data_IF_665941303661
#
_entry.id   IF_665941303661
#
_cell.length_a   1.000
_cell.length_b   1.000
_cell.length_c   1.000
_cell.angle_alpha   90.00
_cell.angle_beta   90.00
_cell.angle_gamma   90.00
#
_symmetry.space_group_name_H-M   'P 1'
#
loop_
_entity.id
_entity.type
_entity.pdbx_description
1 polymer ?
#
# COMPACT_ATOMS: atom_id res chain seq x y z
N UNK A 1 42.46 -8.40 15.80
CA UNK A 1 42.50 -7.22 14.69
C UNK A 1 42.58 -6.39 15.66
N UNK A 2 44.07 -5.51 15.22
CA UNK A 2 44.14 -4.45 15.84
C UNK A 2 42.81 -3.39 16.06
N UNK A 3 42.39 -2.32 17.07
CA UNK A 3 41.25 -1.50 16.70
C UNK A 3 42.29 -0.15 16.40
N UNK A 4 41.94 0.54 14.92
CA UNK A 4 41.87 1.45 14.65
C UNK A 4 41.51 2.57 15.58
N UNK A 5 42.52 3.13 16.10
CA UNK A 5 42.44 4.32 17.78
C UNK A 5 43.21 5.57 16.86
N UNK A 6 42.65 6.83 17.03
CA UNK A 6 43.37 8.13 17.18
C UNK A 6 44.42 8.31 17.77
N UNK A 7 45.89 8.42 18.16
CA UNK A 7 46.69 8.70 18.98
C UNK A 7 46.69 9.64 19.97
N UNK A 8 45.88 10.60 19.35
CA UNK A 8 45.80 11.87 20.06
C UNK A 8 44.47 12.21 21.19
N UNK A 9 43.52 11.27 20.32
CA UNK A 9 41.87 11.29 20.85
C UNK A 9 41.52 9.61 20.83
N UNK A 10 42.01 8.70 22.04
CA UNK A 10 41.90 7.49 21.99
C UNK A 10 40.05 6.93 21.86
N UNK A 11 39.48 8.09 22.72
CA UNK A 11 37.76 7.80 22.60
C UNK A 11 36.74 8.40 21.79
N UNK A 12 37.65 8.93 20.85
CA UNK A 12 36.83 9.65 19.76
C UNK A 12 36.41 8.67 18.59
N UNK A 13 35.03 8.46 17.92
CA UNK A 13 34.64 8.11 17.00
C UNK A 13 35.32 8.17 15.81
N UNK A 14 35.84 7.35 15.10
CA UNK A 14 36.76 7.91 13.71
C UNK A 14 35.49 7.80 12.86
N UNK A 15 35.38 8.78 12.06
CA UNK A 15 34.47 8.94 10.63
C UNK A 15 35.66 8.27 9.33
N UNK A 16 34.66 7.41 8.81
CA UNK A 16 34.52 6.72 7.44
C UNK A 16 34.64 7.40 6.39
N UNK A 17 35.55 7.90 5.64
CA UNK A 17 35.15 8.70 3.90
C UNK A 17 35.34 8.19 3.05
N UNK A 18 33.89 6.88 2.76
CA UNK A 18 34.02 6.44 1.58
C UNK A 18 34.42 6.60 0.47
N UNK A 19 34.81 8.09 0.10
CA UNK A 19 34.99 8.62 -1.19
C UNK A 19 36.72 8.33 -1.56
N UNK A 20 37.24 9.03 0.00
CA UNK A 20 38.34 8.76 -0.41
C UNK A 20 39.10 7.10 -0.02
N UNK A 21 38.53 6.56 0.87
CA UNK A 21 38.79 5.13 1.61
C UNK A 21 39.21 5.22 2.75
N UNK A 22 39.46 7.01 3.55
CA UNK A 22 40.09 6.91 4.50
C UNK A 22 38.95 7.02 5.84
N UNK A 23 40.03 6.43 7.29
CA UNK A 23 39.49 6.70 8.59
C UNK A 23 39.72 7.94 8.90
N UNK A 24 39.19 9.17 9.52
CA UNK A 24 39.47 10.03 9.53
C UNK A 24 39.64 10.33 11.14
N UNK A 25 39.95 11.05 11.96
CA UNK A 25 39.36 11.40 13.70
C UNK A 25 38.58 13.03 13.46
N UNK A 26 37.75 13.30 13.64
CA UNK A 26 36.79 13.94 13.60
C UNK A 26 37.25 15.56 14.51
N UNK A 27 37.86 15.17 15.51
CA UNK A 27 38.88 16.60 16.37
C UNK A 27 39.83 17.06 15.66
N UNK A 28 40.65 16.60 15.40
CA UNK A 28 42.14 16.56 14.88
C UNK A 28 42.22 16.52 13.26
N UNK A 29 41.57 15.94 12.95
CA UNK A 29 41.81 16.22 11.37
C UNK A 29 42.74 14.64 10.64
N UNK A 30 43.39 14.22 11.85
CA UNK A 30 44.05 12.92 11.16
C UNK A 30 43.71 11.80 10.15
N UNK A 31 44.40 11.64 9.76
CA UNK A 31 43.77 9.99 8.74
C UNK A 31 44.65 8.96 9.39
N UNK A 32 44.25 8.18 10.41
CA UNK A 32 44.15 7.30 11.22
C UNK A 32 44.65 5.99 10.49
N UNK A 33 43.64 5.77 9.03
CA UNK A 33 43.58 4.68 8.41
C UNK A 33 43.44 5.05 6.68
N UNK A 34 44.64 4.44 5.73
CA UNK A 34 44.13 4.93 4.52
C UNK A 34 43.76 3.37 4.09
N UNK A 35 43.13 3.76 2.85
CA UNK A 35 42.70 2.16 1.67
C UNK A 35 41.45 1.36 2.46
N UNK A 36 40.79 1.94 2.93
CA UNK A 36 39.40 1.50 2.99
C UNK A 36 38.90 0.21 1.74
N UNK A 37 38.91 -1.24 2.21
CA UNK A 37 38.36 -1.57 1.54
C UNK A 37 36.47 -1.86 1.57
N UNK A 38 36.18 -1.30 0.36
CA UNK A 38 34.77 -1.58 0.59
C UNK A 38 34.49 -2.80 0.05
N UNK A 39 33.70 -3.56 0.84
CA UNK A 39 32.92 -4.50 1.06
C UNK A 39 31.71 -4.80 0.50
N UNK A 40 31.01 -3.63 0.29
CA UNK A 40 29.71 -3.70 -0.40
C UNK A 40 29.38 -3.86 -1.85
N UNK A 41 28.86 -4.54 -2.61
CA UNK A 41 28.21 -4.36 -3.43
C UNK A 41 28.67 -3.47 -4.79
N UNK A 42 28.69 -3.03 -5.43
CA UNK A 42 29.42 -1.80 -6.92
C UNK A 42 28.68 -2.28 -7.45
N UNK A 43 27.49 -1.20 -7.77
CA UNK A 43 26.29 -1.26 -8.40
C UNK A 43 26.15 -0.18 -9.15
N UNK A 44 26.56 0.27 -10.09
CA UNK A 44 26.77 1.20 -11.08
C UNK A 44 25.64 1.54 -12.27
N UNK A 45 24.89 2.66 -12.23
CA UNK A 45 23.99 2.58 -13.31
C UNK A 45 24.42 3.80 -13.76
N UNK A 46 24.65 3.95 -15.68
CA UNK A 46 24.68 5.10 -16.22
C UNK A 46 23.64 5.36 -17.24
N UNK A 47 23.17 6.62 -16.74
CA UNK A 47 21.68 7.00 -17.74
C UNK A 47 22.06 7.06 -18.89
N UNK A 48 23.09 7.02 -19.69
CA UNK A 48 23.45 7.36 -21.12
C UNK A 48 23.16 5.76 -21.92
N UNK A 49 23.32 4.48 -21.11
CA UNK A 49 22.67 3.68 -21.81
C UNK A 49 21.57 2.59 -21.83
N UNK A 50 20.92 3.46 -23.06
CA UNK A 50 19.50 2.70 -23.95
C UNK A 50 20.10 1.23 -24.28
N UNK A 51 19.31 0.41 -23.69
CA UNK A 51 18.45 -0.35 -24.03
C UNK A 51 19.33 -1.68 -23.61
N UNK A 52 19.29 -2.77 -22.91
CA UNK A 52 19.10 -3.72 -23.22
C UNK A 52 20.11 -4.82 -22.67
N UNK A 53 21.18 -4.54 -22.22
CA UNK A 53 22.21 -5.08 -21.33
C UNK A 53 22.46 -4.54 -20.24
N UNK A 54 21.95 -5.17 -18.66
CA UNK A 54 22.46 -5.00 -17.36
C UNK A 54 24.06 -4.62 -17.58
N UNK A 55 24.59 -2.84 -17.62
CA UNK A 55 25.69 -2.51 -17.51
C UNK A 55 26.27 -2.93 -15.96
N UNK A 56 25.73 -3.57 -15.25
CA UNK A 56 26.73 -3.89 -14.26
C UNK A 56 27.21 -5.13 -14.26
N UNK A 57 28.71 -4.69 -14.12
CA UNK A 57 29.88 -5.65 -14.07
C UNK A 57 30.17 -6.22 -12.84
N UNK A 58 29.04 -6.00 -12.04
CA UNK A 58 29.56 -6.52 -10.27
C UNK A 58 27.98 -6.82 -9.80
N UNK A 59 27.14 -8.13 -10.22
CA UNK A 59 26.12 -8.47 -9.24
C UNK A 59 24.75 -7.54 -9.57
N UNK A 60 24.13 -7.61 -8.99
CA UNK A 60 22.79 -6.93 -8.72
C UNK A 60 23.42 -5.92 -7.47
N UNK A 61 22.04 -5.25 -7.17
CA UNK A 61 22.37 -4.26 -5.81
C UNK A 61 21.43 -4.82 -4.67
N UNK A 62 22.19 -4.70 -3.72
CA UNK A 62 21.87 -5.80 -2.65
C UNK A 62 20.24 -5.74 -2.03
N UNK A 63 19.40 -6.33 -2.05
CA UNK A 63 17.96 -5.68 -1.31
C UNK A 63 18.07 -6.15 -0.19
N UNK A 64 18.11 -5.14 0.62
CA UNK A 64 18.17 -4.93 2.42
C UNK A 64 17.00 -5.96 2.92
N UNK A 65 16.03 -6.06 2.11
CA UNK A 65 14.85 -7.08 2.92
C UNK A 65 15.20 -9.08 2.78
N UNK A 66 16.39 -8.91 1.97
CA UNK A 66 16.79 -10.45 2.18
C UNK A 66 17.69 -10.56 3.43
N UNK A 67 18.10 -11.59 3.87
CA UNK A 67 19.03 -12.25 5.09
C UNK A 67 20.18 -12.05 4.52
N UNK A 68 20.97 -11.10 3.58
CA UNK A 68 21.96 -10.82 3.18
C UNK A 68 22.99 -11.82 2.74
N UNK A 69 23.59 -12.20 1.83
CA UNK A 69 24.89 -12.90 2.03
C UNK A 69 25.41 -13.35 1.03
N UNK A 70 24.40 -14.65 0.86
CA UNK A 70 24.78 -16.31 0.15
C UNK A 70 24.31 -15.81 -1.58
N UNK A 71 23.34 -15.19 -1.98
CA UNK A 71 23.23 -15.17 -2.93
C UNK A 71 22.29 -13.92 -3.95
N UNK A 72 23.47 -12.65 -4.17
CA UNK A 72 22.45 -11.85 -4.44
C UNK A 72 22.14 -12.02 -5.59
N UNK A 73 22.44 -13.05 -6.81
CA UNK A 73 22.34 -13.13 -8.35
C UNK A 73 21.05 -13.78 -8.18
N UNK A 74 20.77 -14.12 -9.40
CA UNK A 74 19.78 -15.19 -9.93
C UNK A 74 19.92 -15.26 -11.16
N UNK A 75 19.71 -16.57 -11.52
CA UNK A 75 20.02 -17.17 -12.57
C UNK A 75 18.92 -16.87 -13.13
N UNK A 76 18.19 -15.98 -14.45
CA UNK A 76 17.33 -15.80 -15.55
C UNK A 76 17.32 -16.83 -16.42
N UNK A 77 16.03 -17.33 -16.53
CA UNK A 77 15.74 -18.09 -17.38
C UNK A 77 15.18 -17.61 -18.26
N UNK A 78 15.23 -16.93 -19.29
CA UNK A 78 15.29 -16.18 -20.88
C UNK A 78 14.37 -16.91 -21.71
N UNK A 79 13.85 -16.42 -22.75
CA UNK A 79 13.89 -16.91 -24.08
C UNK A 79 14.64 -18.03 -24.92
N UNK A 80 14.37 -18.66 -25.25
CA UNK A 80 15.59 -19.68 -25.10
C UNK A 80 16.44 -20.41 -24.43
N UNK A 81 15.89 -20.31 -23.15
CA UNK A 81 16.82 -21.21 -21.92
C UNK A 81 16.78 -22.38 -22.55
N UNK A 82 17.47 -23.21 -22.16
CA UNK A 82 17.83 -24.90 -21.98
C UNK A 82 17.16 -25.99 -20.61
N UNK A 83 17.05 -26.51 -21.28
CA UNK A 83 16.89 -27.52 -20.07
C UNK A 83 17.84 -27.46 -18.77
N UNK A 84 18.79 -27.44 -19.43
CA UNK A 84 19.85 -27.54 -17.95
C UNK A 84 19.85 -26.47 -17.82
N UNK A 85 19.47 -24.81 -18.47
CA UNK A 85 19.70 -23.49 -17.48
C UNK A 85 18.39 -23.32 -16.53
N UNK A 86 17.44 -24.15 -16.68
CA UNK A 86 15.95 -24.14 -15.96
C UNK A 86 16.05 -25.23 -14.95
N UNK A 87 17.15 -26.45 -14.88
CA UNK A 87 17.55 -26.86 -13.69
C UNK A 87 18.39 -26.38 -12.94
N UNK A 88 19.32 -25.43 -13.59
CA UNK A 88 20.39 -24.62 -12.97
C UNK A 88 19.97 -23.70 -12.00
N UNK A 89 18.78 -23.24 -13.06
CA UNK A 89 18.30 -21.44 -12.03
C UNK A 89 17.03 -22.62 -11.04
N UNK A 90 16.59 -23.25 -11.16
CA UNK A 90 15.55 -24.54 -10.12
C UNK A 90 17.04 -25.02 -8.81
N UNK A 91 17.96 -25.48 -8.93
CA UNK A 91 18.85 -25.79 -8.25
C UNK A 91 19.25 -24.50 -7.17
N UNK A 92 19.40 -23.40 -8.06
CA UNK A 92 19.65 -22.20 -6.99
C UNK A 92 18.66 -21.89 -6.21
N UNK A 93 17.45 -21.83 -6.76
CA UNK A 93 16.13 -21.95 -5.64
C UNK A 93 15.95 -22.13 -4.33
N UNK A 94 16.36 -23.95 -4.68
CA UNK A 94 16.56 -24.76 -4.19
C UNK A 94 17.11 -24.74 -2.59
N UNK A 95 18.56 -24.20 -3.27
CA UNK A 95 19.82 -23.48 -2.26
C UNK A 95 19.14 -22.14 -1.36
N UNK A 96 18.61 -21.78 -1.80
CA UNK A 96 18.29 -20.44 -1.09
C UNK A 96 17.30 -20.90 0.42
N UNK A 97 17.76 -19.98 0.95
CA UNK A 97 17.27 -20.35 2.62
C UNK A 97 15.37 -20.10 2.28
N UNK A 98 14.40 -20.53 3.33
CA UNK A 98 13.20 -20.73 2.70
C UNK A 98 12.41 -19.33 3.50
N UNK A 99 12.92 -18.43 4.13
CA UNK A 99 12.43 -16.96 4.45
C UNK A 99 12.88 -16.20 3.43
N UNK A 100 14.06 -16.27 2.82
CA UNK A 100 14.14 -15.62 1.53
C UNK A 100 13.35 -16.06 0.49
N UNK A 101 13.25 -17.62 -0.23
CA UNK A 101 12.12 -17.83 -0.81
C UNK A 101 10.97 -17.01 -0.52
N UNK A 102 10.35 -17.39 0.56
CA UNK A 102 9.18 -16.81 0.94
C UNK A 102 9.07 -15.49 0.71
N UNK A 103 9.77 -14.80 1.27
CA UNK A 103 9.78 -13.26 1.21
C UNK A 103 9.96 -12.70 -0.52
N UNK A 104 10.80 -13.80 -1.33
CA UNK A 104 11.16 -13.34 -2.91
C UNK A 104 9.48 -13.47 -3.75
N UNK A 105 9.42 -14.58 -3.13
CA UNK A 105 7.58 -14.76 -3.48
C UNK A 105 6.72 -13.66 -3.09
N UNK A 106 6.36 -13.73 -1.61
CA UNK A 106 5.64 -12.59 -1.21
C UNK A 106 6.07 -10.77 -1.96
N UNK A 107 7.28 -10.60 -2.10
CA UNK A 107 7.27 -9.06 -3.03
C UNK A 107 6.39 -9.60 -4.49
N UNK A 108 7.20 -10.47 -4.63
CA UNK A 108 6.41 -10.77 -6.93
C UNK A 108 4.86 -10.39 -6.16
N UNK A 109 4.09 -11.04 -5.34
CA UNK A 109 2.74 -11.02 -5.39
C UNK A 109 2.19 -9.42 -4.80
N UNK A 110 2.79 -9.31 -3.64
CA UNK A 110 2.88 -7.44 -3.29
C UNK A 110 2.96 -6.30 -4.49
N UNK A 111 4.14 -6.75 -5.48
CA UNK A 111 4.10 -6.01 -7.07
C UNK A 111 2.99 -6.15 -7.75
N UNK A 112 2.50 -7.40 -7.93
CA UNK A 112 1.85 -7.75 -8.94
C UNK A 112 -0.35 -7.45 -8.41
N UNK A 113 -0.06 -7.25 -7.13
CA UNK A 113 -1.60 -6.57 -6.52
C UNK A 113 -0.84 -5.62 -7.01
N UNK A 114 -0.11 -4.56 -6.26
CA UNK A 114 0.00 -3.14 -6.27
C UNK A 114 -0.34 -2.75 -7.78
N UNK A 115 0.23 -3.37 -8.55
CA UNK A 115 -0.01 -2.65 -10.05
C UNK A 115 -1.75 -2.96 -10.42
N UNK A 116 -1.91 -3.70 -10.08
CA UNK A 116 -3.16 -4.41 -10.81
C UNK A 116 -4.41 -3.04 -10.16
N UNK A 117 -4.11 -2.59 -8.86
CA UNK A 117 -4.91 -1.59 -7.89
C UNK A 117 -4.31 -0.17 -8.34
N UNK A 118 -3.15 0.18 -9.02
CA UNK A 118 -2.41 1.41 -9.20
C UNK A 118 -2.02 1.92 -8.14
N UNK A 119 -1.79 1.22 -7.12
CA UNK A 119 -0.71 1.94 -5.76
C UNK A 119 0.32 2.06 -5.97
N UNK A 120 0.66 3.44 -5.39
CA UNK A 120 2.25 4.00 -5.35
C UNK A 120 3.60 3.07 -4.86
N UNK A 121 4.62 3.20 -5.52
CA UNK A 121 5.41 2.36 -4.59
C UNK A 121 5.59 2.35 -3.52
N UNK A 122 5.67 3.48 -2.69
CA UNK A 122 6.01 3.84 -0.83
C UNK A 122 5.00 2.94 -0.31
N UNK A 123 3.82 2.44 -0.79
CA UNK A 123 2.81 1.75 -0.47
C UNK A 123 3.24 -0.02 -0.44
N UNK A 124 4.08 -0.11 -1.69
CA UNK A 124 4.67 -1.25 -1.98
C UNK A 124 5.88 -1.60 -1.37
N UNK A 125 6.83 -0.69 -0.78
CA UNK A 125 7.83 -1.14 -0.21
C UNK A 125 7.50 -0.91 1.56
N UNK A 126 6.68 -0.11 1.86
CA UNK A 126 5.92 -0.49 2.89
C UNK A 126 5.54 -1.96 3.58
N UNK A 127 4.70 -2.45 2.51
CA UNK A 127 3.81 -3.61 2.58
C UNK A 127 5.25 -4.71 2.49
N UNK A 128 6.20 -4.67 1.40
CA UNK A 128 7.09 -5.31 1.88
C UNK A 128 8.19 -5.51 3.12
N UNK A 129 8.59 -4.56 3.76
CA UNK A 129 8.56 -4.27 5.09
C UNK A 129 7.97 -4.87 5.76
N UNK A 130 7.04 -4.30 6.26
CA UNK A 130 5.62 -5.33 7.06
C UNK A 130 5.61 -6.96 7.00
N UNK A 131 5.75 -6.92 5.66
CA UNK A 131 6.03 -8.63 5.29
C UNK A 131 6.93 -9.60 6.46
N UNK A 132 8.88 -8.56 5.79
CA UNK A 132 9.82 -9.17 6.65
C UNK A 132 9.67 -9.21 8.28
N UNK A 133 9.01 -7.66 8.94
CA UNK A 133 8.69 -8.17 10.11
C UNK A 133 7.82 -9.25 10.67
N UNK A 134 6.81 -9.48 9.86
CA UNK A 134 5.69 -10.56 10.26
C UNK A 134 6.43 -12.10 10.18
N UNK A 135 7.66 -12.20 9.00
CA UNK A 135 8.54 -13.47 8.64
C UNK A 135 9.41 -13.66 10.09
N UNK A 136 10.04 -12.40 10.44
CA UNK A 136 10.80 -12.97 11.34
C UNK A 136 10.10 -12.99 12.87
N UNK A 137 8.90 -12.23 13.09
CA UNK A 137 8.33 -12.46 14.35
C UNK A 137 7.71 -14.19 14.01
N UNK A 138 7.42 -14.63 12.75
CA UNK A 138 7.13 -15.87 13.28
C UNK A 138 5.69 -16.01 13.16
N UNK A 139 4.87 -14.89 13.58
CA UNK A 139 3.98 -14.68 14.19
C UNK A 139 2.19 -15.52 13.23
N UNK A 140 2.73 -15.89 12.10
CA UNK A 140 2.17 -16.58 10.52
C UNK A 140 2.45 -17.87 10.07
N UNK A 141 3.01 -18.49 10.91
CA UNK A 141 3.71 -20.16 10.78
C UNK A 141 2.27 -20.68 9.90
N UNK A 142 2.43 -21.12 8.75
CA UNK A 142 1.62 -22.20 8.30
C UNK A 142 0.72 -21.62 7.78
N UNK A 143 0.41 -20.50 7.79
CA UNK A 143 -0.90 -19.69 6.84
C UNK A 143 -0.07 -19.60 5.04
N UNK A 144 -1.53 -19.26 4.56
CA UNK A 144 -1.23 -19.20 3.01
C UNK A 144 -0.18 -17.78 3.13
N UNK A 145 1.11 -17.85 2.11
CA UNK A 145 1.57 -16.34 1.64
C UNK A 145 0.86 -15.17 0.87
N UNK A 146 -0.03 -16.23 -0.19
CA UNK A 146 -0.65 -14.87 -0.90
C UNK A 146 -1.65 -14.03 0.35
N UNK A 147 -2.05 -14.65 1.50
CA UNK A 147 -3.06 -14.08 2.52
C UNK A 147 -2.39 -13.17 3.21
N UNK A 148 -0.79 -13.36 3.45
CA UNK A 148 0.27 -12.74 4.88
C UNK A 148 0.15 -11.57 3.37
N UNK A 149 0.56 -11.61 2.39
CA UNK A 149 1.30 -10.59 1.19
C UNK A 149 -0.09 -9.43 1.28
N UNK A 150 -1.52 -9.95 1.14
CA UNK A 150 -2.61 -9.43 0.72
C UNK A 150 -2.96 -8.45 2.00
N UNK A 151 -2.77 -9.30 3.08
CA UNK A 151 -2.61 -8.72 4.44
C UNK A 151 -1.88 -7.57 5.44
N UNK A 152 -0.77 -7.33 4.84
CA UNK A 152 0.46 -6.42 4.24
C UNK A 152 0.69 -5.03 3.88
N UNK A 153 -0.23 -5.92 2.59
CA UNK A 153 -0.51 -4.81 1.53
C UNK A 153 -1.96 -3.72 2.11
N UNK A 154 -2.86 -4.28 3.06
CA UNK A 154 -3.51 -3.63 3.14
C UNK A 154 -3.29 -3.06 4.67
N UNK A 155 -2.56 -3.30 5.14
CA UNK A 155 -1.81 -2.57 6.67
C UNK A 155 -1.02 -1.24 6.12
N UNK A 156 -0.67 -1.90 4.98
CA UNK A 156 0.37 -0.77 4.15
C UNK A 156 -0.30 0.71 3.39
N UNK A 157 -1.38 0.30 2.88
CA UNK A 157 -2.05 1.27 2.21
C UNK A 157 -3.11 1.93 3.14
N UNK A 158 -3.53 1.50 4.79
CA UNK A 158 -4.15 1.74 5.80
C UNK A 158 -3.01 3.01 6.45
N UNK A 159 -1.90 2.35 6.48
CA UNK A 159 -0.79 3.73 7.03
C UNK A 159 -0.62 4.83 6.34
N UNK A 160 -0.27 4.94 4.95
CA UNK A 160 -0.31 5.30 3.96
C UNK A 160 -1.38 6.72 3.69
N UNK A 161 -2.54 6.20 4.81
CA UNK A 161 -4.07 6.79 4.66
C UNK A 161 -4.81 6.75 3.33
N UNK A 162 -4.25 5.74 2.38
CA UNK A 162 -5.33 5.55 1.14
C UNK A 162 -5.94 3.97 1.38
N UNK A 163 -7.06 4.00 2.36
CA UNK A 163 -7.30 2.31 2.80
C UNK A 163 -8.43 2.39 1.40
N UNK A 164 -8.01 0.84 1.60
CA UNK A 164 -8.89 -0.19 0.42
C UNK A 164 -9.66 -0.36 1.37
N UNK A 165 -10.74 -1.24 0.46
CA UNK A 165 -12.07 -1.63 1.43
C UNK A 165 -11.66 -3.57 0.75
N UNK A 166 -12.28 -4.70 1.89
CA UNK A 166 -12.50 -5.97 1.07
C UNK A 166 -13.58 -6.51 0.22
N UNK A 167 -14.12 -5.58 -0.44
CA UNK A 167 -14.75 -5.42 -1.12
C UNK A 167 -15.02 -7.25 -1.88
N UNK A 168 -15.70 -8.44 -2.05
CA UNK A 168 -15.49 -9.79 -2.66
C UNK A 168 -16.80 -9.26 -3.76
N UNK A 169 -16.53 -8.63 -5.03
CA UNK A 169 -16.81 -8.86 -5.94
C UNK A 169 -17.44 -10.05 -6.54
N UNK A 170 -18.66 -10.86 -6.33
CA UNK A 170 -18.46 -12.11 -7.37
C UNK A 170 -18.85 -11.61 -8.70
N UNK A 171 -17.63 -12.07 -9.52
CA UNK A 171 -17.50 -11.41 -10.72
C UNK A 171 -17.82 -12.29 -11.48
N UNK A 172 -19.24 -12.45 -11.98
CA UNK A 172 -20.09 -13.03 -13.12
C UNK A 172 -19.56 -11.86 -14.24
N UNK A 173 -18.00 -12.15 -14.80
CA UNK A 173 -18.26 -12.07 -16.31
C UNK A 173 -18.24 -10.98 -17.38
N UNK A 174 -17.98 -9.52 -16.39
CA UNK A 174 -17.80 -8.23 -17.34
C UNK A 174 -17.53 -7.57 -16.83
N UNK A 175 -16.26 -6.96 -17.00
CA UNK A 175 -15.11 -5.32 -16.49
C UNK A 175 -14.31 -6.43 -15.71
N UNK A 176 -13.27 -6.61 -15.69
CA UNK A 176 -11.57 -6.73 -14.99
C UNK A 176 -11.40 -5.14 -14.79
N UNK A 177 -11.64 -4.73 -15.09
CA UNK A 177 -11.64 -3.03 -15.43
C UNK A 177 -12.14 -2.54 -13.98
N UNK A 178 -12.88 -2.78 -13.51
CA UNK A 178 -13.08 -1.97 -11.70
C UNK A 178 -12.90 -2.78 -10.97
N UNK A 179 -11.90 -3.78 -10.89
CA UNK A 179 -11.94 -4.55 -9.33
C UNK A 179 -10.79 -3.89 -9.20
N UNK A 180 -10.58 -2.90 -8.16
CA UNK A 180 -9.73 -2.44 -7.56
C UNK A 180 -9.66 -2.79 -5.85
N UNK A 181 -9.93 -3.77 -6.29
CA UNK A 181 -10.28 -3.66 -4.27
C UNK A 181 -9.21 -5.32 -4.42
N UNK A 182 -8.37 -5.24 -2.99
CA UNK A 182 -7.19 -6.49 -2.80
C UNK A 182 -7.90 -8.09 -3.05
N UNK A 183 -9.02 -7.83 -2.49
CA UNK A 183 -9.12 -9.38 -2.18
C UNK A 183 -9.55 -10.02 -4.07
N UNK A 184 -10.33 -9.10 -5.00
CA UNK A 184 -10.49 -9.33 -6.43
C UNK A 184 -9.45 -9.47 -7.10
N UNK A 185 -8.10 -8.88 -6.65
CA UNK A 185 -6.66 -9.46 -7.15
C UNK A 185 -5.58 -10.29 -6.78
N UNK A 186 -5.95 -10.75 -4.97
CA UNK A 186 -5.46 -11.66 -4.83
C UNK A 186 -5.49 -13.31 -4.43
N UNK A 187 -6.69 -13.43 -5.55
CA UNK A 187 -7.38 -14.91 -5.15
C UNK A 187 -7.61 -15.71 -3.81
N UNK A 188 -7.76 -14.68 -2.91
CA UNK A 188 -7.78 -15.21 -1.40
C UNK A 188 -9.02 -14.83 -0.77
N UNK A 189 -9.33 -15.57 0.11
CA UNK A 189 -10.83 -15.27 0.73
C UNK A 189 -10.84 -13.89 1.66
N UNK A 190 -11.55 -12.80 1.68
CA UNK A 190 -12.04 -12.33 2.79
C UNK A 190 -11.77 -12.63 4.12
N UNK A 191 -12.17 -13.36 4.45
CA UNK A 191 -11.74 -14.35 5.63
C UNK A 191 -10.64 -14.26 6.04
N UNK A 192 -9.83 -15.53 5.08
CA UNK A 192 -8.19 -15.69 5.34
C UNK A 192 -7.48 -14.55 5.61
N UNK A 193 -8.11 -13.29 4.52
CA UNK A 193 -7.05 -12.08 4.89
C UNK A 193 -7.19 -11.61 6.01
N UNK A 194 -8.79 -11.15 6.41
CA UNK A 194 -9.49 -10.57 7.77
C UNK A 194 -8.86 -11.48 8.91
N UNK A 195 -8.31 -12.70 9.06
CA UNK A 195 -7.35 -13.76 9.61
C UNK A 195 -6.21 -13.33 10.35
N UNK A 196 -5.33 -13.14 9.10
CA UNK A 196 -3.98 -12.72 9.12
C UNK A 196 -3.87 -11.11 9.58
N UNK A 197 -4.49 -10.29 8.76
CA UNK A 197 -4.95 -9.30 9.19
C UNK A 197 -4.84 -8.65 10.96
N UNK A 198 -5.82 -9.64 11.71
CA UNK A 198 -5.90 -9.54 12.96
C UNK A 198 -4.51 -10.07 13.96
N UNK A 199 -3.78 -11.04 13.24
CA UNK A 199 -2.85 -11.77 14.19
C UNK A 199 -1.83 -10.41 13.85
N UNK A 200 -1.40 -10.22 12.46
CA UNK A 200 -0.21 -9.17 12.44
C UNK A 200 -0.64 -8.28 12.76
N UNK A 201 -1.51 -7.21 13.19
CA UNK A 201 -1.89 -6.50 14.40
C UNK A 201 -1.29 -6.53 15.66
N UNK A 202 -1.81 -7.54 16.28
CA UNK A 202 -1.50 -8.53 17.33
C UNK A 202 -0.07 -8.76 17.70
N UNK A 203 0.42 -8.93 16.34
CA UNK A 203 2.10 -9.04 16.30
C UNK A 203 2.92 -8.50 16.69
N UNK A 204 2.85 -7.44 15.93
CA UNK A 204 3.51 -6.24 15.57
C UNK A 204 2.73 -5.03 16.16
N UNK A 205 2.06 -5.08 17.38
CA UNK A 205 1.68 -4.05 17.91
C UNK A 205 1.32 -2.82 17.58
N UNK A 206 1.43 -3.00 16.02
CA UNK A 206 0.70 -1.57 15.38
C UNK A 206 -0.57 -1.22 15.57
N UNK A 207 -0.38 0.21 15.88
CA UNK A 207 -1.77 1.17 15.75
C UNK A 207 -2.38 1.41 14.32
N UNK A 208 -3.29 1.59 14.19
CA UNK A 208 -3.53 1.98 12.89
C UNK A 208 -4.68 2.90 13.44
N UNK A 209 -4.88 3.76 12.65
CA UNK A 209 -5.56 5.29 12.61
C UNK A 209 -6.91 4.46 12.10
N UNK A 210 -8.33 4.91 12.21
CA UNK A 210 -9.08 4.73 12.45
C UNK A 210 -9.71 5.19 10.97
N UNK A 211 -10.42 3.94 10.38
CA UNK A 211 -10.78 4.68 8.70
C UNK A 211 -12.06 5.62 9.00
N UNK A 212 -12.44 6.78 8.07
CA UNK A 212 -12.78 8.06 8.73
C UNK A 212 -13.91 7.53 7.05
N UNK A 213 -14.95 8.31 6.90
CA UNK A 213 -15.97 8.58 5.90
C UNK A 213 -14.78 9.39 4.42
N UNK A 214 -14.17 10.59 4.98
CA UNK A 214 -13.40 11.12 4.26
C UNK A 214 -12.45 10.58 3.46
N UNK A 215 -11.80 9.59 3.66
CA UNK A 215 -10.60 8.50 2.90
C UNK A 215 -11.55 8.23 2.14
N UNK A 216 -12.63 7.63 1.86
CA UNK A 216 -12.73 7.15 0.51
C UNK A 216 -13.91 8.54 -0.46
N UNK A 217 -13.57 9.43 -0.03
CA UNK A 217 -14.39 10.44 -0.82
C UNK A 217 -13.75 10.93 -2.27
N UNK A 218 -12.37 11.09 -2.36
CA UNK A 218 -11.70 11.52 -3.32
C UNK A 218 -11.99 10.10 -4.31
N UNK A 219 -11.58 9.11 -3.80
CA UNK A 219 -11.63 7.83 -4.67
C UNK A 219 -13.04 7.62 -5.21
N UNK A 220 -14.44 7.47 -4.75
CA UNK A 220 -15.75 7.52 -4.96
C UNK A 220 -16.38 8.79 -6.33
N UNK A 221 -15.68 9.54 -5.38
CA UNK A 221 -15.85 10.61 -6.46
C UNK A 221 -15.23 10.86 -8.16
N UNK A 222 -14.37 10.23 -7.98
CA UNK A 222 -13.45 9.97 -9.12
C UNK A 222 -13.95 9.05 -9.84
N UNK A 223 -14.12 8.12 -9.39
CA UNK A 223 -14.78 7.24 -10.09
C UNK A 223 -16.04 6.98 -10.56
N UNK A 224 -16.87 7.91 -9.94
CA UNK A 224 -18.20 8.47 -10.68
C UNK A 224 -17.87 9.56 -11.72
N UNK A 225 -16.83 10.02 -11.67
CA UNK A 225 -16.58 11.04 -12.35
C UNK A 225 -17.40 12.38 -11.96
N UNK A 226 -17.21 13.12 -10.97
CA UNK A 226 -18.20 13.74 -10.16
C UNK A 226 -16.72 15.00 -9.77
N UNK A 227 -17.30 16.27 -10.28
CA UNK A 227 -16.45 17.43 -9.81
C UNK A 227 -15.96 17.44 -8.37
N UNK A 228 -14.86 18.28 -8.35
CA UNK A 228 -14.60 18.75 -6.81
C UNK A 228 -15.41 19.11 -5.99
N UNK A 229 -16.21 19.98 -6.25
CA UNK A 229 -17.31 20.83 -5.76
C UNK A 229 -18.37 20.01 -5.01
N UNK A 230 -18.54 18.72 -6.11
CA UNK A 230 -19.46 17.63 -4.95
C UNK A 230 -18.64 17.07 -3.89
N UNK A 231 -17.47 16.58 -4.47
CA UNK A 231 -16.46 15.55 -3.67
C UNK A 231 -16.10 16.94 -2.05
N UNK A 232 -16.10 17.92 -1.99
CA UNK A 232 -16.05 19.07 -0.89
C UNK A 232 -17.16 19.06 -0.07
N UNK A 233 -18.77 19.11 -0.94
CA UNK A 233 -19.68 18.97 -0.17
C UNK A 233 -20.17 18.07 0.19
N UNK A 234 -19.64 16.60 -0.14
CA UNK A 234 -20.08 15.23 0.04
C UNK A 234 -19.26 15.30 1.68
N UNK A 235 -17.82 15.67 1.39
CA UNK A 235 -16.81 15.37 2.85
C UNK A 235 -17.51 16.20 3.84
N UNK A 236 -18.38 17.67 3.41
CA UNK A 236 -18.50 17.98 4.67
C UNK A 236 -20.22 17.68 5.40
N UNK A 237 -20.77 17.05 4.41
CA UNK A 237 -22.00 16.64 4.80
C UNK A 237 -21.75 15.01 6.10
N UNK A 238 -20.99 14.04 5.32
CA UNK A 238 -20.16 13.17 5.99
C UNK A 238 -19.38 13.64 7.12
N UNK A 239 -19.04 14.90 7.23
CA UNK A 239 -18.32 14.73 8.93
C UNK A 239 -19.02 15.69 9.40
N UNK A 240 -20.22 16.46 9.02
CA UNK A 240 -20.76 16.81 10.03
C UNK A 240 -22.27 15.74 10.57
N UNK A 241 -22.39 14.82 9.46
CA UNK A 241 -23.02 14.23 10.20
C UNK A 241 -22.89 13.30 11.26
N UNK A 242 -21.51 12.96 11.22
CA UNK A 242 -20.39 12.07 12.43
C UNK A 242 -20.88 13.09 13.69
N UNK A 243 -20.28 14.23 13.47
CA UNK A 243 -19.97 15.18 14.57
C UNK A 243 -21.28 15.61 15.31
N UNK A 244 -22.56 15.52 14.73
CA UNK A 244 -23.98 15.26 14.68
C UNK A 244 -24.91 14.15 15.27
N UNK A 245 -23.70 12.98 15.38
CA UNK A 245 -24.64 12.21 15.67
C UNK A 245 -25.82 11.16 14.91
N UNK A 246 -25.61 11.62 13.83
CA UNK A 246 -27.13 11.47 12.40
C UNK A 246 -26.66 9.97 12.18
N UNK A 247 -25.85 9.15 12.69
CA UNK A 247 -25.14 7.73 11.43
C UNK A 247 -24.80 7.13 12.45
N UNK A 248 -25.15 7.11 13.84
CA UNK A 248 -24.49 6.40 14.75
C UNK A 248 -24.47 4.96 14.40
N UNK A 249 -23.61 3.85 14.55
CA UNK A 249 -23.05 2.39 14.09
C UNK A 249 -23.16 2.64 12.60
N UNK A 250 -23.35 3.27 11.63
CA UNK A 250 -23.23 3.47 10.62
C UNK A 250 -21.97 2.59 9.89
N UNK A 251 -21.63 1.87 8.81
CA UNK A 251 -20.00 2.27 8.32
C UNK A 251 -19.61 3.23 8.02
N UNK A 252 -18.55 3.95 7.77
CA UNK A 252 -17.76 4.59 7.23
C UNK A 252 -18.12 5.14 5.68
N UNK A 253 -17.98 3.59 4.99
CA UNK A 253 -18.28 3.63 3.43
C UNK A 253 -19.58 3.69 3.15
N UNK A 254 -20.89 3.69 4.12
CA UNK A 254 -22.06 3.86 4.01
C UNK A 254 -22.54 4.78 4.57
N UNK A 255 -21.63 6.15 5.13
CA UNK A 255 -21.88 7.54 5.36
C UNK A 255 -21.20 8.12 4.06
N UNK A 256 -20.45 7.76 3.38
CA UNK A 256 -19.53 8.35 2.40
C UNK A 256 -20.71 8.19 1.23
N UNK A 257 -20.82 6.96 0.70
CA UNK A 257 -22.34 6.76 -0.13
C UNK A 257 -23.23 7.48 -0.13
N UNK A 258 -23.85 7.96 1.30
CA UNK A 258 -25.45 8.85 1.15
C UNK A 258 -24.53 10.18 1.35
N UNK A 259 -23.41 10.67 1.79
CA UNK A 259 -23.10 12.14 1.36
C UNK A 259 -22.62 12.29 -0.09
N UNK A 260 -22.39 11.14 -0.77
CA UNK A 260 -22.26 10.79 -2.38
C UNK A 260 -23.37 11.67 -2.79
N UNK A 261 -24.79 10.87 -2.91
CA UNK A 261 -25.94 10.23 -2.96
C UNK A 261 -26.11 12.31 -3.19
N UNK A 262 -26.77 12.24 -1.68
CA UNK A 262 -26.96 14.01 -1.30
C UNK A 262 -26.76 15.43 -1.92
N UNK A 263 -25.34 15.07 -1.98
CA UNK A 263 -24.84 16.13 -2.48
C UNK A 263 -24.59 16.10 -4.35
N UNK A 264 -25.07 14.83 -4.89
CA UNK A 264 -25.29 14.78 -6.40
C UNK A 264 -26.66 15.02 -6.64
N UNK A 265 -27.69 14.71 -5.73
CA UNK A 265 -29.22 14.73 -5.70
C UNK A 265 -29.03 16.39 -5.81
N UNK A 266 -28.48 17.46 -4.98
CA UNK A 266 -28.63 18.84 -4.98
C UNK A 266 -27.84 19.14 -6.16
N UNK A 267 -27.33 18.48 -7.00
CA UNK A 267 -26.11 19.62 -8.23
C UNK A 267 -27.12 18.84 -9.44
N UNK A 268 -26.65 19.84 -10.52
CA UNK A 268 -26.56 19.43 -11.76
C UNK A 268 -25.99 17.72 -12.30
N UNK A 269 -25.56 16.85 -11.42
CA UNK A 269 -24.49 15.69 -11.64
C UNK A 269 -25.12 14.68 -11.39
N UNK A 270 -26.58 14.39 -11.65
CA UNK A 270 -27.03 13.42 -10.58
C UNK A 270 -26.87 12.34 -10.24
N UNK A 271 -26.41 11.30 -10.14
CA UNK A 271 -26.33 10.22 -9.67
C UNK A 271 -27.20 8.95 -8.97
N UNK A 272 -27.39 7.83 -9.77
CA UNK A 272 -28.69 6.57 -9.12
C UNK A 272 -27.64 6.02 -7.59
N UNK A 273 -28.71 5.71 -6.65
CA UNK A 273 -28.12 5.07 -5.67
C UNK A 273 -27.72 3.82 -5.61
N UNK A 274 -28.12 3.46 -7.02
CA UNK A 274 -27.28 2.04 -7.24
C UNK A 274 -26.07 2.03 -8.21
N UNK A 275 -25.44 2.97 -8.84
CA UNK A 275 -24.30 3.33 -9.65
C UNK A 275 -23.42 3.94 -8.20
N UNK A 276 -23.38 4.37 -7.27
CA UNK A 276 -22.72 4.81 -6.35
C UNK A 276 -22.62 3.67 -4.99
N UNK A 277 -23.68 3.24 -4.96
CA UNK A 277 -23.68 1.13 -3.99
C UNK A 277 -22.64 0.56 -5.00
N UNK A 278 -22.70 0.57 -5.92
CA UNK A 278 -21.52 -0.26 -6.72
C UNK A 278 -20.36 0.04 -6.52
N UNK A 279 -20.27 1.30 -6.96
CA UNK A 279 -18.57 1.93 -6.45
C UNK A 279 -18.17 1.49 -5.15
N UNK A 280 -19.32 2.60 -4.24
CA UNK A 280 -18.77 2.12 -2.84
C UNK A 280 -18.55 0.83 -2.17
N UNK A 281 -19.06 0.00 -2.70
CA UNK A 281 -19.63 -1.74 -2.33
C UNK A 281 -20.21 -1.79 -1.41
N UNK A 282 -21.24 -0.77 -0.92
CA UNK A 282 -22.64 -0.65 -0.41
C UNK A 282 -23.85 -1.20 -1.63
N UNK A 283 -24.98 -1.58 -0.51
CA UNK A 283 -26.63 -2.21 -1.28
C UNK A 283 -26.95 -0.77 -1.14
N UNK A 284 -27.35 -1.11 -2.88
CA UNK A 284 -28.73 0.29 -2.48
C UNK A 284 -29.47 0.59 -1.69
N UNK A 285 -30.23 -0.16 -1.01
CA UNK A 285 -30.87 -0.22 0.03
C UNK A 285 -30.24 0.77 1.57
N UNK A 286 -29.13 0.12 1.72
CA UNK A 286 -28.36 0.60 2.66
C UNK A 286 -28.31 2.27 2.48
N UNK A 287 -27.73 2.68 1.41
CA UNK A 287 -27.19 4.40 0.71
C UNK A 287 -28.38 4.72 1.31
N UNK A 288 -29.64 4.25 0.54
CA UNK A 288 -30.82 4.67 0.69
C UNK A 288 -31.36 5.02 1.77
N UNK A 289 -31.14 4.10 2.71
CA UNK A 289 -31.64 3.85 4.47
C UNK A 289 -30.47 4.90 4.99
N UNK A 290 -29.21 4.98 4.73
CA UNK A 290 -28.37 6.12 5.03
C UNK A 290 -28.95 7.55 4.88
N UNK A 291 -29.26 7.84 3.77
CA UNK A 291 -29.56 8.87 2.81
C UNK A 291 -31.15 9.32 4.17
N UNK A 292 -31.71 8.15 4.56
CA UNK A 292 -32.92 9.09 4.86
C UNK A 292 -32.99 9.65 6.50
N UNK A 293 -31.43 8.84 7.06
CA UNK A 293 -31.14 9.34 8.28
C UNK A 293 -30.37 11.17 8.14
N UNK A 294 -29.89 11.45 6.96
CA UNK A 294 -29.45 12.33 6.92
C UNK A 294 -30.38 13.67 6.55
N UNK A 295 -31.46 13.52 5.28
CA UNK A 295 -32.54 14.57 5.04
C UNK A 295 -33.12 15.08 6.14
N UNK A 296 -33.38 14.65 6.79
CA UNK A 296 -34.46 15.59 7.55
C UNK A 296 -33.20 17.19 8.97
N UNK A 297 -32.27 16.66 7.85
CA UNK A 297 -31.33 18.25 8.51
C UNK A 297 -30.04 18.23 7.72
N UNK A 298 -30.70 18.09 6.12
CA UNK A 298 -29.98 18.28 5.18
C UNK A 298 -29.86 20.12 4.85
N UNK A 299 -30.04 20.50 5.43
CA UNK A 299 -29.80 22.04 5.89
C UNK A 299 -28.58 22.48 6.45
N UNK A 300 -28.44 21.87 7.61
CA UNK A 300 -27.31 21.90 8.18
C UNK A 300 -26.30 21.10 8.25
N UNK A 301 -26.31 20.06 7.27
CA UNK A 301 -25.32 19.42 6.51
C UNK A 301 -24.64 20.14 5.28
N UNK A 302 -25.16 20.76 4.51
CA UNK A 302 -24.56 21.62 3.23
C UNK A 302 -23.65 22.35 3.84
N UNK A 303 -22.27 23.22 2.91
CA UNK A 303 -21.65 24.31 3.23
C UNK A 303 -22.61 25.30 2.64
N UNK A 304 -22.80 26.09 3.49
CA UNK A 304 -22.97 27.92 2.83
C UNK A 304 -22.52 28.00 1.48
N UNK A 305 -21.66 27.77 0.88
CA UNK A 305 -20.97 28.20 -0.51
C UNK A 305 -21.73 27.26 -1.66
N UNK A 306 -22.40 26.41 -1.00
CA UNK A 306 -23.05 25.57 -1.98
C UNK A 306 -24.23 25.65 -3.15
N UNK A 307 -23.76 25.37 -4.24
CA UNK A 307 -24.91 26.07 -5.14
C UNK A 307 -26.05 24.80 -5.34
N UNK A 308 -26.82 25.32 -4.84
CA UNK A 308 -27.94 24.47 -5.23
C UNK A 308 -28.48 24.73 -6.68
N UNK A 309 -28.62 23.49 -7.65
CA UNK A 309 -29.50 23.40 -8.71
C UNK A 309 -30.84 22.88 -8.20
N UNK A 310 -30.98 21.80 -7.59
CA UNK A 310 -32.11 21.34 -6.94
C UNK A 310 -32.43 21.77 -5.67
N UNK A 311 -33.38 22.49 -5.32
CA UNK A 311 -33.40 22.83 -4.25
C UNK A 311 -33.91 21.95 -2.70
N UNK A 312 -33.57 21.91 -1.70
CA UNK A 312 -33.61 20.79 -0.63
C UNK A 312 -34.76 20.00 -0.69
N UNK A 313 -35.92 20.60 -0.63
CA UNK A 313 -37.56 20.33 -0.60
C UNK A 313 -37.74 20.05 -1.89
N UNK A 314 -36.77 19.66 -2.74
CA UNK A 314 -37.30 18.58 -3.93
C UNK A 314 -36.44 17.52 -4.18
N UNK A 315 -35.56 17.45 -2.81
CA UNK A 315 -34.67 16.23 -3.13
C UNK A 315 -35.54 14.91 -2.96
N UNK A 316 -35.26 14.26 -3.44
CA UNK A 316 -36.00 13.11 -3.09
C UNK A 316 -36.01 12.27 -1.36
N UNK A 317 -37.10 11.71 -1.17
CA UNK A 317 -37.57 11.93 0.17
C UNK A 317 -37.51 9.95 0.02
N UNK A 318 -37.28 9.09 -0.60
CA UNK A 318 -37.42 7.97 -0.42
C UNK A 318 -36.20 7.23 -1.15
#
# INVERSE_FOLDING_TARGET
>A
MSSVECPIHPNVHLVEDHRAGDVICPECGLVVGDRLVDVGTEWRSFSNERSGADPSRVGAPENPLLSGGDLSTSIAVGFGATDSDTSLANAQRKSMNNTDRQMTQAMSVIREMSERIHLAKSIQDLASKTFKDVLDSKALKGKNNEAQAAACLYIACRKEGVPRTFKEHSVELIDVKRAKEICAVSRVSKKEIGRCFKLIIKSLETNLEQITSADFMSRFCGNLSLPNSIQAAATRIAKRAVEMDLVAGRSPISIAAAAIYMASQASSEKRSAKDIGEIAGAAEVTVKQTYKLLYPRAAELFPEDFKFVTPIDQLPTS
#
